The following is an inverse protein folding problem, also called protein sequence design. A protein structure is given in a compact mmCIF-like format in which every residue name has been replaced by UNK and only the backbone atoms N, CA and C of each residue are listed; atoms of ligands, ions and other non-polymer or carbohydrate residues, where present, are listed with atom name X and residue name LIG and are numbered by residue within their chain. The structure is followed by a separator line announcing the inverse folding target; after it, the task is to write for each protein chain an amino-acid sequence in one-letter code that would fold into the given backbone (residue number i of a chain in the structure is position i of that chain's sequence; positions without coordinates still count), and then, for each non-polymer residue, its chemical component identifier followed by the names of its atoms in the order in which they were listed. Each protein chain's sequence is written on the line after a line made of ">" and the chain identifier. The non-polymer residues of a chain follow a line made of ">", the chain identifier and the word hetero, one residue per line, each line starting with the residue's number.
data_IF_092746870222
#
_entry.id   IF_092746870222
#
_cell.length_a   1.000
_cell.length_b   1.000
_cell.length_c   1.000
_cell.angle_alpha   90.00
_cell.angle_beta   90.00
_cell.angle_gamma   90.00
#
_symmetry.space_group_name_H-M   'P 1'
#
loop_
_entity.id
_entity.type
_entity.pdbx_description
1 polymer ?
#
# COMPACT_ATOMS: atom_id res chain seq x y z
N UNK A 1 8.53 18.91 29.00
CA UNK A 1 7.50 18.77 28.36
C UNK A 1 7.30 20.52 27.92
N UNK A 2 7.18 20.74 26.74
CA UNK A 2 6.21 19.67 25.49
C UNK A 2 7.30 18.49 24.96
N UNK A 3 7.06 17.39 24.48
CA UNK A 3 8.10 16.49 23.63
C UNK A 3 8.90 17.09 22.67
N UNK A 4 9.78 17.23 22.36
CA UNK A 4 11.03 17.65 21.67
C UNK A 4 10.44 17.92 20.06
N UNK A 5 10.31 19.00 19.62
CA UNK A 5 9.74 18.76 17.88
C UNK A 5 11.00 17.77 17.26
N UNK A 6 9.89 17.40 16.25
CA UNK A 6 10.49 16.41 14.98
C UNK A 6 11.75 17.29 14.63
N UNK A 7 13.03 16.52 13.91
CA UNK A 7 13.71 16.70 13.53
C UNK A 7 13.52 16.64 11.92
N UNK A 8 14.03 17.58 11.30
CA UNK A 8 13.72 17.71 9.78
C UNK A 8 13.78 16.40 9.14
N UNK A 9 14.47 15.63 9.88
CA UNK A 9 14.71 14.09 9.13
C UNK A 9 13.50 12.83 9.54
N UNK A 10 13.11 13.55 10.61
CA UNK A 10 12.08 12.59 11.29
C UNK A 10 10.64 12.82 10.68
N UNK A 11 10.76 14.20 10.08
CA UNK A 11 9.13 14.87 9.65
C UNK A 11 9.81 14.00 7.79
N UNK A 12 10.27 14.84 7.57
CA UNK A 12 10.77 13.89 6.19
C UNK A 12 10.51 12.61 5.94
N UNK A 13 11.05 11.43 7.22
CA UNK A 13 10.57 10.07 6.92
C UNK A 13 9.28 9.98 7.03
N UNK A 14 8.40 10.21 7.78
CA UNK A 14 6.86 10.39 8.26
C UNK A 14 6.71 10.68 6.76
N UNK A 15 6.65 11.70 6.55
CA UNK A 15 6.18 12.01 5.08
C UNK A 15 6.29 10.97 3.69
N UNK A 16 7.77 10.88 3.53
CA UNK A 16 8.19 9.88 2.72
C UNK A 16 7.38 8.31 2.60
N UNK A 17 7.77 7.40 3.54
CA UNK A 17 6.88 6.74 4.81
C UNK A 17 5.43 6.67 4.02
N UNK A 18 4.23 7.82 4.22
CA UNK A 18 3.11 7.82 4.24
C UNK A 18 2.92 7.74 2.24
N UNK A 19 3.48 8.86 1.83
CA UNK A 19 3.32 8.25 0.56
C UNK A 19 3.58 7.07 -0.36
N UNK A 20 4.47 6.48 0.09
CA UNK A 20 4.97 5.12 0.02
C UNK A 20 3.88 3.99 0.04
N UNK A 21 3.46 4.42 1.50
CA UNK A 21 2.46 3.28 1.83
C UNK A 21 1.04 3.32 1.01
N UNK A 22 1.03 4.71 0.65
CA UNK A 22 -0.41 5.50 -0.17
C UNK A 22 -0.31 5.07 -1.80
N UNK A 23 0.75 4.80 -2.12
CA UNK A 23 1.16 4.32 -3.46
C UNK A 23 -0.45 3.36 -3.76
N UNK A 24 -0.68 3.71 -4.60
CA UNK A 24 -1.90 2.87 -5.82
C UNK A 24 -1.60 1.07 -5.24
N UNK A 25 -0.59 1.03 -5.84
CA UNK A 25 0.08 -0.51 -5.51
C UNK A 25 0.09 -1.40 -4.42
N UNK A 26 -0.11 -0.17 -3.34
CA UNK A 26 0.28 -1.30 -1.59
C UNK A 26 -1.22 -1.27 -1.08
N UNK A 27 -2.41 -0.65 -2.13
CA UNK A 27 -3.80 -0.79 -1.52
C UNK A 27 -4.66 -1.27 -1.96
N UNK A 28 -4.75 -1.35 -3.20
CA UNK A 28 -5.66 -1.20 -4.19
C UNK A 28 -6.11 -3.38 -4.15
N UNK A 29 -7.04 -3.24 -4.56
CA UNK A 29 -7.65 -4.28 -4.67
C UNK A 29 -8.83 -4.71 -5.81
N UNK A 30 -9.33 -5.79 -5.62
CA UNK A 30 -9.70 -6.06 -7.19
C UNK A 30 -10.23 -7.63 -6.25
N UNK A 31 -11.73 -8.02 -6.86
CA UNK A 31 -12.52 -9.11 -6.95
C UNK A 31 -12.01 -10.25 -7.21
N UNK A 32 -11.40 -11.24 -6.56
CA UNK A 32 -10.97 -12.61 -7.55
C UNK A 32 -11.86 -13.17 -8.10
N UNK A 33 -11.81 -13.94 -9.21
CA UNK A 33 -12.58 -14.19 -9.92
C UNK A 33 -13.05 -15.81 -9.71
N UNK A 34 -12.50 -16.59 -8.86
CA UNK A 34 -12.80 -17.97 -8.35
C UNK A 34 -13.62 -17.40 -7.26
N UNK A 35 -13.29 -16.89 -6.01
CA UNK A 35 -13.87 -16.59 -4.50
C UNK A 35 -14.80 -15.66 -4.49
N UNK A 36 -14.94 -14.37 -5.39
CA UNK A 36 -14.97 -13.81 -5.32
C UNK A 36 -14.95 -12.17 -4.09
N UNK A 37 -14.11 -12.38 -3.33
CA UNK A 37 -13.16 -12.01 -2.32
C UNK A 37 -12.44 -10.28 -3.12
N UNK A 38 -12.41 -9.54 -2.35
CA UNK A 38 -11.50 -8.51 -2.92
C UNK A 38 -10.26 -8.76 -2.13
N UNK A 39 -8.88 -8.77 -2.91
CA UNK A 39 -7.91 -9.02 -2.10
C UNK A 39 -6.92 -8.16 -3.38
N UNK A 40 -5.17 -8.13 -2.09
CA UNK A 40 -4.45 -7.11 -3.04
C UNK A 40 -4.49 -7.75 -4.30
N UNK A 41 -4.35 -6.61 -5.05
CA UNK A 41 -3.67 -6.89 -6.82
C UNK A 41 -1.86 -7.19 -6.66
N UNK A 42 -1.78 -7.65 -5.52
CA UNK A 42 -0.45 -8.01 -5.79
C UNK A 42 -0.12 -9.44 -5.54
N UNK A 43 -1.31 -9.67 -4.74
CA UNK A 43 -1.75 -11.24 -4.64
C UNK A 43 -2.55 -11.89 -5.73
N UNK A 44 -2.76 -11.07 -6.70
CA UNK A 44 -3.90 -11.78 -8.07
C UNK A 44 -2.57 -11.92 -8.92
N UNK A 45 -3.43 -13.09 -9.76
CA UNK A 45 -2.91 -13.21 -10.70
C UNK A 45 -3.51 -12.96 -11.91
N UNK A 46 -3.39 -12.83 -13.49
CA UNK A 46 -4.11 -12.35 -14.49
C UNK A 46 -5.11 -13.45 -15.03
N UNK A 47 -6.06 -13.54 -15.36
CA UNK A 47 -6.89 -14.80 -15.73
C UNK A 47 -6.23 -15.54 -16.79
N UNK A 48 -5.83 -14.49 -17.70
CA UNK A 48 -5.17 -14.75 -19.16
C UNK A 48 -3.91 -15.64 -18.96
N UNK A 49 -2.97 -15.14 -17.46
CA UNK A 49 -2.06 -16.43 -17.41
C UNK A 49 -1.78 -17.47 -17.24
N UNK A 50 -3.42 -17.82 -16.60
CA UNK A 50 -3.84 -19.15 -16.31
C UNK A 50 -4.16 -20.01 -17.54
N UNK A 51 -3.87 -20.60 -18.25
CA UNK A 51 -3.64 -21.39 -19.19
C UNK A 51 -4.09 -23.13 -18.89
#
# INVERSE_FOLDING_TARGET
>A
FPPRPLSDREVHKILTRYCETVRPQNFMEKGCAVCGRLTSIKQLSPLSSLK
#
